data_IF_705036504024
#
_entry.id   IF_705036504024
#
_cell.length_a   1.000
_cell.length_b   1.000
_cell.length_c   1.000
_cell.angle_alpha   90.00
_cell.angle_beta   90.00
_cell.angle_gamma   90.00
#
_symmetry.space_group_name_H-M   'P 1'
#
loop_
_entity.id
_entity.type
_entity.pdbx_description
1 polymer ?
#
# COMPACT_ATOMS: atom_id res chain seq x y z
N UNK A 1 -2.43 7.30 -15.66
CA UNK A 1 -2.71 5.64 -14.57
C UNK A 1 -1.43 5.11 -14.28
N UNK A 2 -0.64 5.57 -12.88
CA UNK A 2 0.42 4.80 -12.80
C UNK A 2 0.35 2.84 -12.30
N UNK A 3 1.24 2.28 -12.39
CA UNK A 3 0.88 0.88 -12.10
C UNK A 3 2.20 0.51 -11.35
N UNK A 4 1.88 0.24 -10.06
CA UNK A 4 2.98 -0.45 -9.63
C UNK A 4 3.24 -1.85 -8.83
N UNK A 5 3.67 -2.60 -7.90
CA UNK A 5 3.71 -3.74 -7.26
C UNK A 5 3.22 -2.97 -5.86
N UNK A 6 4.04 -2.73 -4.96
CA UNK A 6 4.09 -1.99 -3.53
C UNK A 6 4.65 -0.59 -3.61
N UNK A 7 3.39 0.16 -2.63
CA UNK A 7 4.29 1.52 -2.18
C UNK A 7 4.83 1.16 -1.06
N UNK A 8 6.09 1.21 -0.51
CA UNK A 8 7.18 1.48 0.09
C UNK A 8 7.64 2.37 0.85
N UNK A 9 8.20 3.29 0.26
CA UNK A 9 8.92 4.83 0.63
C UNK A 9 8.27 5.87 -0.27
N UNK A 10 7.37 5.30 -1.20
CA UNK A 10 6.58 6.41 -2.54
C UNK A 10 7.36 6.92 -3.12
N UNK A 11 8.66 6.29 -2.83
CA UNK A 11 9.59 7.35 -3.80
C UNK A 11 9.52 6.76 -5.15
N UNK A 12 9.04 5.71 -5.99
CA UNK A 12 9.09 5.00 -7.48
C UNK A 12 7.74 6.09 -7.91
N UNK A 13 6.83 6.19 -7.24
CA UNK A 13 5.55 7.23 -7.51
C UNK A 13 5.89 8.33 -7.48
N UNK A 14 7.15 8.98 -6.47
CA UNK A 14 7.02 10.34 -6.60
C UNK A 14 7.84 10.71 -8.13
N UNK A 15 9.32 9.96 -8.12
CA UNK A 15 9.58 10.53 -9.43
C UNK A 15 8.48 10.10 -11.06
N UNK A 16 7.88 9.00 -10.64
CA UNK A 16 6.90 8.98 -11.97
C UNK A 16 5.86 10.07 -12.05
N UNK A 17 5.45 10.65 -10.70
CA UNK A 17 4.30 12.00 -10.75
C UNK A 17 5.38 13.08 -11.64
N UNK A 18 6.56 13.33 -11.35
CA UNK A 18 7.14 14.41 -11.63
C UNK A 18 7.44 14.29 -12.96
N UNK A 19 7.93 12.99 -13.56
CA UNK A 19 8.00 12.76 -15.18
C UNK A 19 6.93 13.19 -15.50
N UNK A 20 5.60 12.88 -15.46
CA UNK A 20 4.52 13.01 -15.66
C UNK A 20 3.76 13.95 -16.08
N UNK A 21 4.01 15.40 -15.13
CA UNK A 21 3.50 16.63 -15.08
C UNK A 21 4.90 17.03 -15.91
N UNK A 22 6.14 17.00 -15.82
CA UNK A 22 7.05 17.15 -16.77
C UNK A 22 6.74 17.36 -18.40
N UNK A 23 6.04 16.50 -18.82
CA UNK A 23 5.92 16.10 -19.70
C UNK A 23 4.29 17.20 -20.40
N UNK A 24 3.74 17.35 -19.19
CA UNK A 24 2.66 18.30 -19.26
C UNK A 24 1.29 17.42 -19.32
N UNK A 25 1.07 16.02 -18.87
CA UNK A 25 0.28 15.39 -18.17
C UNK A 25 -0.40 15.38 -16.71
N UNK A 26 -1.73 14.88 -16.27
CA UNK A 26 -1.99 14.84 -15.27
C UNK A 26 -1.79 13.60 -14.86
N UNK A 27 -1.20 13.04 -13.76
CA UNK A 27 -1.51 11.97 -13.14
C UNK A 27 -3.17 11.50 -12.51
N UNK A 28 -3.82 10.51 -12.88
CA UNK A 28 -5.16 10.16 -12.82
C UNK A 28 -5.35 9.02 -11.62
N UNK A 29 -4.23 8.62 -11.00
CA UNK A 29 -3.98 8.06 -9.96
C UNK A 29 -3.05 6.77 -9.76
N UNK A 30 -3.03 5.67 -9.05
CA UNK A 30 -1.76 4.90 -8.69
C UNK A 30 -2.69 3.55 -8.54
N UNK A 31 -2.69 2.32 -9.08
CA UNK A 31 -2.92 1.09 -8.74
C UNK A 31 -1.92 -0.01 -8.62
N UNK A 32 -1.70 -0.34 -7.44
CA UNK A 32 -0.66 -1.79 -6.97
C UNK A 32 -1.36 -2.57 -6.83
N UNK A 33 -0.61 -3.92 -6.60
CA UNK A 33 -1.00 -4.94 -6.60
C UNK A 33 -1.64 -5.66 -5.10
N UNK A 34 -0.31 -5.25 -3.84
CA UNK A 34 -0.85 -5.05 -2.38
C UNK A 34 -0.57 -3.57 -1.56
N UNK A 35 -1.27 -3.46 -0.87
CA UNK A 35 -1.73 -2.76 -0.13
C UNK A 35 -1.58 -3.36 1.55
N UNK A 36 -0.11 -3.23 1.82
CA UNK A 36 0.36 -3.42 2.90
C UNK A 36 -0.27 -3.06 4.19
N UNK A 37 -1.13 -2.02 4.26
CA UNK A 37 -1.61 -1.35 5.62
C UNK A 37 -0.89 -1.22 6.66
N UNK A 38 0.37 -0.78 6.55
CA UNK A 38 1.60 -0.06 7.52
C UNK A 38 1.64 0.76 7.47
N UNK A 39 2.22 1.17 8.80
CA UNK A 39 2.96 2.72 9.41
C UNK A 39 4.20 2.85 8.31
N UNK A 40 4.49 3.70 7.81
CA UNK A 40 5.91 4.26 6.49
C UNK A 40 6.98 4.69 8.16
N UNK A 41 7.40 5.90 8.19
CA UNK A 41 8.23 6.51 9.24
C UNK A 41 7.60 7.24 9.86
N UNK A 42 6.24 7.71 9.74
CA UNK A 42 5.93 7.86 10.97
C UNK A 42 4.26 7.38 11.29
N UNK A 43 3.00 8.11 11.22
CA UNK A 43 1.80 7.30 12.06
C UNK A 43 0.60 6.55 10.98
N UNK A 44 1.17 7.60 9.32
CA UNK A 44 0.01 7.34 8.14
C UNK A 44 1.38 6.25 7.46
N UNK A 45 0.04 5.84 6.35
CA UNK A 45 0.73 4.85 5.35
C UNK A 45 1.73 5.32 4.64
N UNK A 46 2.75 4.45 3.52
CA UNK A 46 3.24 5.37 2.62
C UNK A 46 2.50 5.69 1.03
N UNK A 47 0.56 5.00 1.07
CA UNK A 47 -0.08 5.18 0.44
C UNK A 47 -0.93 6.51 1.14
N UNK A 48 -1.19 6.77 2.32
CA UNK A 48 -1.87 7.54 2.99
C UNK A 48 -0.67 9.41 2.60
N UNK A 49 0.41 9.09 2.65
CA UNK A 49 1.39 10.19 2.32
C UNK A 49 1.16 10.53 0.76
N UNK A 50 1.45 9.42 -0.31
CA UNK A 50 1.26 9.90 -1.87
C UNK A 50 -0.01 10.40 -1.72
N UNK A 51 -1.41 9.88 -1.74
CA UNK A 51 -2.88 10.30 -1.69
C UNK A 51 -2.52 11.96 -1.03
N UNK A 52 -2.25 11.99 -0.15
CA UNK A 52 -2.22 13.49 0.77
C UNK A 52 -1.29 14.43 -0.23
N UNK A 53 -0.28 14.03 -0.89
CA UNK A 53 1.14 14.37 -1.38
C UNK A 53 0.96 15.28 -2.64
N UNK A 54 0.04 14.52 -3.25
CA UNK A 54 -0.49 14.66 -4.83
C UNK A 54 -1.64 14.87 -5.07
N UNK A 55 -2.80 14.66 -3.97
CA UNK A 55 -4.09 15.07 -4.36
C UNK A 55 -4.73 13.47 -5.53
N UNK A 56 -4.16 12.69 -5.39
CA UNK A 56 -4.71 11.69 -6.57
C UNK A 56 -5.06 10.24 -5.53
N UNK A 57 -5.66 9.20 -5.87
CA UNK A 57 -5.95 7.96 -5.59
C UNK A 57 -5.50 6.88 -5.47
N UNK A 58 -4.97 6.29 -4.62
CA UNK A 58 -4.61 5.15 -5.17
C UNK A 58 -5.42 3.66 -4.58
N UNK A 59 -5.49 2.97 -5.80
CA UNK A 59 -5.63 1.59 -5.56
C UNK A 59 -5.06 0.21 -5.46
N UNK A 60 -5.56 -1.23 -4.55
CA UNK A 60 -4.67 -2.10 -4.41
C UNK A 60 -5.66 -3.35 -4.90
N UNK A 61 -5.25 -4.36 -5.41
CA UNK A 61 -5.78 -5.35 -6.13
C UNK A 61 -6.22 -6.56 -4.75
N UNK A 62 -5.01 -6.46 -3.80
CA UNK A 62 -5.73 -6.94 -2.33
C UNK A 62 -5.03 -6.30 -1.45
N UNK A 63 -5.39 -6.46 0.05
CA UNK A 63 -4.63 -5.78 1.40
C UNK A 63 -4.26 -6.49 2.08
N UNK A 64 -3.81 -6.01 3.08
CA UNK A 64 -3.18 -7.04 4.62
C UNK A 64 -4.32 -7.87 5.09
N UNK A 65 -5.35 -7.03 5.08
CA UNK A 65 -7.15 -7.32 5.53
C UNK A 65 -7.25 -8.67 4.50
N UNK A 66 -7.32 -8.88 3.21
CA UNK A 66 -7.68 -9.54 2.40
C UNK A 66 -6.67 -10.76 2.36
N UNK A 67 -5.05 -10.88 3.07
CA UNK A 67 -4.18 -12.11 3.33
C UNK A 67 -4.42 -12.93 4.64
N UNK A 68 -5.16 -11.74 5.44
CA UNK A 68 -5.54 -12.14 7.07
C UNK A 68 -6.60 -12.73 6.84
N UNK A 69 -7.86 -12.64 6.09
CA UNK A 69 -9.01 -13.82 6.00
C UNK A 69 -8.86 -14.54 4.84
N UNK A 70 -7.64 -15.04 3.55
CA UNK A 70 -7.10 -15.75 2.83
C UNK A 70 -6.67 -16.93 4.10
N UNK A 71 -6.07 -16.43 5.18
CA UNK A 71 -5.01 -17.09 5.73
C UNK A 71 -5.80 -18.37 7.15
N UNK A 72 -6.94 -17.37 7.16
CA UNK A 72 -8.26 -17.77 8.11
C UNK A 72 -8.40 -19.44 7.90
N UNK A 73 -8.68 -19.34 6.72
CA UNK A 73 -9.26 -20.65 5.77
C UNK A 73 -8.30 -21.96 5.65
N UNK A 74 -6.93 -21.70 6.21
CA UNK A 74 -6.13 -22.47 5.99
C UNK A 74 -5.26 -22.88 7.37
N UNK A 75 -5.58 -24.13 7.91
CA UNK A 75 -5.02 -25.03 9.04
C UNK A 75 -3.58 -25.19 8.72
N UNK A 76 -3.06 -25.56 8.17
CA UNK A 76 -1.83 -25.77 7.58
C UNK A 76 -1.07 -24.28 7.67
N UNK A 77 -1.71 -23.15 7.57
CA UNK A 77 -1.06 -21.96 7.55
C UNK A 77 -1.05 -21.38 8.57
N UNK A 78 -1.77 -21.93 9.82
CA UNK A 78 -1.85 -21.14 11.18
C UNK A 78 -0.79 -20.44 11.59
N UNK A 79 0.86 -21.06 11.57
CA UNK A 79 1.63 -20.28 12.00
C UNK A 79 2.02 -18.75 11.41
N UNK A 80 2.07 -19.13 10.01
CA UNK A 80 1.73 -17.35 9.17
C UNK A 80 0.57 -16.55 9.32
N UNK A 81 -0.69 -17.18 9.66
CA UNK A 81 -1.14 -15.92 10.07
C UNK A 81 -0.68 -15.51 11.33
N UNK A 82 -0.52 -16.33 12.38
CA UNK A 82 -0.08 -15.66 13.59
C UNK A 82 1.31 -14.57 13.71
N UNK A 83 1.87 -15.06 12.09
CA UNK A 83 3.20 -14.40 12.16
C UNK A 83 2.36 -12.57 11.56
N UNK A 84 1.54 -12.97 10.59
CA UNK A 84 1.13 -11.87 10.24
C UNK A 84 0.10 -10.86 11.14
N UNK A 85 -0.64 -11.41 12.05
CA UNK A 85 -1.46 -10.61 13.02
C UNK A 85 -0.25 -9.97 13.43
N UNK A 86 0.58 -10.54 14.20
CA UNK A 86 1.57 -9.96 15.32
C UNK A 86 2.27 -8.67 14.40
N UNK A 87 2.73 -9.05 13.23
CA UNK A 87 3.01 -7.76 12.32
C UNK A 87 1.84 -6.81 12.13
N UNK A 88 1.02 -7.09 12.03
CA UNK A 88 -0.30 -6.04 11.97
C UNK A 88 -0.87 -5.28 13.31
N UNK A 89 -0.56 -5.93 14.10
CA UNK A 89 -0.42 -5.13 15.45
C UNK A 89 0.62 -4.03 16.17
N UNK A 90 1.55 -4.39 15.26
CA UNK A 90 3.44 -3.62 15.68
C UNK A 90 3.23 -2.50 14.60
N UNK A 91 2.40 -2.97 13.49
CA UNK A 91 2.79 -1.87 12.52
C UNK A 91 1.79 -1.63 11.73
N UNK A 92 0.52 -1.86 11.76
CA UNK A 92 -0.90 -1.84 10.85
C UNK A 92 -1.33 -0.38 11.65
N UNK A 93 -1.94 0.11 10.86
CA UNK A 93 -2.82 1.81 10.76
C UNK A 93 -3.69 1.25 10.91
N UNK A 94 -4.64 2.08 11.43
CA UNK A 94 -5.81 2.16 12.04
C UNK A 94 -6.85 3.06 11.37
N UNK A 95 -7.74 2.13 10.49
CA UNK A 95 -8.47 3.03 9.40
C UNK A 95 -9.75 3.84 9.95
#
# INVERSE_FOLDING_TARGET
LIVDDVISAGTSVRESVQIIEQAGACVAGVVIALDRQERGQGDTSAIQEVEAQFDICVTSIATLDNLVAYLEGKPAMAQALNSVRTYRSAYGIAE
#
